data_IF_233695011829
#
_entry.id   IF_233695011829
#
_cell.length_a   1.000
_cell.length_b   1.000
_cell.length_c   1.000
_cell.angle_alpha   90.00
_cell.angle_beta   90.00
_cell.angle_gamma   90.00
#
_symmetry.space_group_name_H-M   'P 1'
#
loop_
_entity.id
_entity.type
_entity.pdbx_description
1 polymer ?
#
# COMPACT_ATOMS: atom_id res chain seq x y z
N UNK A 1 25.18 19.73 21.89
CA UNK A 1 24.37 19.87 22.99
C UNK A 1 23.50 21.14 22.61
N UNK A 2 22.27 21.09 22.47
CA UNK A 2 21.70 22.48 22.33
C UNK A 2 20.66 22.64 23.86
N UNK A 3 20.97 24.14 23.82
CA UNK A 3 20.29 24.35 25.27
C UNK A 3 19.28 25.07 24.98
N UNK A 4 17.75 24.62 25.57
CA UNK A 4 16.66 25.95 25.81
C UNK A 4 16.76 27.08 25.73
N UNK A 5 15.74 27.69 25.80
CA UNK A 5 15.46 28.73 26.36
C UNK A 5 15.75 29.56 27.55
N UNK A 6 15.61 28.30 28.56
CA UNK A 6 15.56 28.49 30.20
C UNK A 6 17.07 27.91 30.71
N UNK A 7 18.00 26.98 29.81
CA UNK A 7 19.29 27.19 30.10
C UNK A 7 18.89 25.31 30.23
N UNK A 8 18.06 24.57 30.12
CA UNK A 8 17.61 23.10 30.37
C UNK A 8 18.20 22.80 29.45
N UNK A 9 18.36 21.06 29.36
CA UNK A 9 18.63 20.35 28.38
C UNK A 9 17.88 20.21 27.09
N UNK A 10 17.53 19.78 26.29
CA UNK A 10 16.79 20.29 25.14
C UNK A 10 16.38 18.66 25.14
N UNK A 11 15.49 18.19 25.41
CA UNK A 11 15.08 16.49 25.20
C UNK A 11 14.89 16.66 23.76
N UNK A 12 15.10 15.92 22.52
CA UNK A 12 15.19 16.10 21.35
C UNK A 12 13.81 15.26 21.36
N UNK A 13 12.71 15.68 20.90
CA UNK A 13 11.40 15.13 20.41
C UNK A 13 11.79 14.70 19.19
N UNK A 14 11.16 13.81 18.60
CA UNK A 14 10.77 12.61 17.49
C UNK A 14 10.13 13.09 16.59
N UNK A 15 9.78 13.84 15.76
CA UNK A 15 9.03 13.51 14.37
C UNK A 15 9.43 12.90 13.40
N UNK A 16 8.33 12.19 13.36
CA UNK A 16 7.82 11.05 12.19
C UNK A 16 6.85 11.05 11.40
N UNK A 17 7.03 11.49 9.94
CA UNK A 17 6.05 12.15 8.87
C UNK A 17 5.62 10.58 8.34
N UNK A 18 4.08 10.80 7.79
CA UNK A 18 3.42 9.56 6.56
C UNK A 18 2.83 10.23 5.77
N UNK A 19 2.94 10.38 4.66
CA UNK A 19 2.38 10.92 3.65
C UNK A 19 1.27 9.70 2.89
N UNK A 20 0.24 9.89 2.70
CA UNK A 20 -0.78 9.52 2.70
C UNK A 20 -1.44 9.79 1.08
N UNK A 21 -2.30 8.73 0.49
CA UNK A 21 -2.48 9.02 -0.81
C UNK A 21 -3.50 10.27 -1.20
N UNK A 22 -4.23 10.83 -0.36
CA UNK A 22 -4.63 11.76 -0.89
C UNK A 22 -4.34 12.99 -0.36
N UNK A 23 -2.69 12.98 -0.55
CA UNK A 23 -1.78 14.45 -0.30
C UNK A 23 -1.61 15.21 1.46
N UNK A 24 -2.50 14.15 2.25
CA UNK A 24 -1.93 14.47 3.77
C UNK A 24 -1.07 14.20 3.98
N UNK A 25 -0.46 14.48 5.26
CA UNK A 25 0.64 14.29 5.84
C UNK A 25 0.06 13.82 7.29
N UNK A 26 0.43 12.81 7.97
CA UNK A 26 0.25 12.96 8.96
C UNK A 26 2.16 12.91 9.96
N UNK A 27 1.32 13.88 10.68
CA UNK A 27 2.89 14.10 11.93
C UNK A 27 2.70 13.65 13.29
N UNK A 28 3.70 12.54 13.63
CA UNK A 28 3.75 11.96 14.77
C UNK A 28 4.89 12.97 15.60
N UNK A 29 4.64 13.95 16.47
CA UNK A 29 6.05 14.54 17.46
C UNK A 29 5.71 12.94 18.66
N UNK A 30 6.40 12.69 19.10
CA UNK A 30 6.88 11.59 20.00
C UNK A 30 8.02 12.67 21.04
N UNK A 31 7.50 12.61 22.36
CA UNK A 31 8.51 13.24 23.23
C UNK A 31 9.09 11.74 24.27
N UNK A 32 9.96 11.77 24.60
CA UNK A 32 9.97 10.94 25.90
C UNK A 32 9.32 11.20 26.67
N UNK A 33 8.53 10.47 27.53
CA UNK A 33 8.00 10.67 28.68
C UNK A 33 8.85 11.27 29.87
N UNK A 34 8.43 12.24 30.69
CA UNK A 34 9.42 12.81 31.12
C UNK A 34 9.91 11.92 32.21
N UNK A 35 9.36 10.73 32.57
CA UNK A 35 9.85 10.04 33.59
C UNK A 35 9.82 8.74 32.64
N UNK A 36 9.64 8.04 31.80
CA UNK A 36 9.53 6.96 30.80
C UNK A 36 8.56 5.92 31.47
N UNK A 37 7.61 6.94 32.12
CA UNK A 37 6.02 6.13 31.90
C UNK A 37 5.05 6.33 31.10
N UNK A 38 4.14 6.04 30.90
CA UNK A 38 3.28 5.23 29.98
C UNK A 38 2.53 6.69 29.40
N UNK A 39 2.08 7.32 28.17
CA UNK A 39 1.47 8.28 28.03
C UNK A 39 -0.26 8.10 28.98
N UNK A 40 -0.03 9.46 29.17
CA UNK A 40 -1.41 9.10 29.71
C UNK A 40 -2.57 9.00 28.75
N UNK A 41 -3.57 8.36 29.33
CA UNK A 41 -5.17 8.00 28.58
C UNK A 41 -5.28 9.07 27.32
N UNK A 42 -5.57 10.30 28.04
CA UNK A 42 -5.90 10.98 26.81
C UNK A 42 -5.15 11.92 25.96
N UNK A 43 -3.55 11.82 25.84
CA UNK A 43 -2.05 12.05 25.21
C UNK A 43 -2.83 10.79 24.31
N UNK A 44 -3.04 9.74 24.93
CA UNK A 44 -2.81 8.59 23.53
C UNK A 44 -3.64 8.44 23.14
N UNK A 45 -5.35 9.02 23.25
CA UNK A 45 -6.32 9.26 22.63
C UNK A 45 -6.05 10.18 21.49
N UNK A 46 -5.50 11.39 21.66
CA UNK A 46 -4.85 12.62 20.91
C UNK A 46 -3.65 11.89 20.06
N UNK A 47 -3.00 11.01 20.10
CA UNK A 47 -1.62 10.83 19.23
C UNK A 47 -2.60 9.61 18.24
N UNK A 48 -3.68 8.63 18.80
CA UNK A 48 -4.30 7.82 17.99
C UNK A 48 -5.44 8.87 17.05
N UNK A 49 -6.02 9.61 17.50
CA UNK A 49 -6.93 9.91 16.09
C UNK A 49 -6.31 11.66 15.47
N UNK A 50 -5.47 12.27 16.03
CA UNK A 50 -5.14 13.49 15.66
C UNK A 50 -4.07 13.75 14.95
N UNK A 51 -2.99 12.83 15.28
CA UNK A 51 -1.66 12.33 14.77
C UNK A 51 -1.91 10.80 13.58
N UNK A 52 -2.62 9.83 14.31
CA UNK A 52 -2.27 8.65 13.14
C UNK A 52 -3.55 8.36 12.42
N UNK A 53 -5.02 9.22 12.70
CA UNK A 53 -5.83 9.02 12.19
C UNK A 53 -6.27 7.79 12.09
N UNK A 54 -6.39 6.90 13.44
CA UNK A 54 -6.24 5.51 13.84
C UNK A 54 -7.47 5.51 14.93
N UNK A 55 -8.65 4.02 15.32
CA UNK A 55 -8.81 3.53 16.32
C UNK A 55 -7.95 3.05 17.07
N UNK A 56 -7.95 2.86 18.44
CA UNK A 56 -7.02 1.94 19.04
C UNK A 56 -7.28 0.46 19.00
N UNK A 57 -8.62 0.28 18.43
CA UNK A 57 -8.21 -1.72 17.48
C UNK A 57 -7.40 -1.35 16.79
N UNK A 58 -7.89 -0.49 15.16
CA UNK A 58 -6.71 -0.81 14.33
C UNK A 58 -5.39 -0.34 14.13
N UNK A 59 -5.41 0.45 15.47
CA UNK A 59 -3.42 0.34 15.85
C UNK A 59 -2.75 -0.18 16.64
N UNK A 60 -3.78 -1.56 17.12
CA UNK A 60 -3.10 -2.81 17.73
C UNK A 60 -3.07 -3.92 16.60
N UNK A 61 -4.16 -3.59 16.12
CA UNK A 61 -4.24 -4.36 14.98
C UNK A 61 -3.01 -4.84 13.85
N UNK A 62 -2.77 -3.19 13.49
CA UNK A 62 -1.70 -2.99 12.95
C UNK A 62 -0.24 -3.34 13.46
N UNK A 63 0.06 -3.34 14.82
CA UNK A 63 1.27 -3.68 15.96
C UNK A 63 1.64 -4.77 15.39
N UNK A 64 0.37 -6.06 15.89
CA UNK A 64 0.40 -7.24 16.03
C UNK A 64 0.41 -7.88 14.20
N UNK A 65 -0.44 -7.02 13.63
CA UNK A 65 -0.57 -8.14 12.36
C UNK A 65 0.44 -7.41 11.07
N UNK A 66 1.35 -6.41 11.36
CA UNK A 66 2.26 -5.56 10.67
C UNK A 66 0.84 -5.36 9.12
N UNK A 67 -0.40 -5.05 9.52
CA UNK A 67 -1.23 -4.50 8.23
C UNK A 67 -1.38 -3.23 8.86
N UNK A 68 -0.87 -2.27 7.72
CA UNK A 68 -1.56 -0.76 7.92
C UNK A 68 -3.07 -0.62 7.71
N UNK A 69 -3.61 0.06 8.57
CA UNK A 69 -5.33 0.65 8.68
C UNK A 69 -5.71 1.29 7.40
N UNK A 70 -6.63 0.53 6.92
CA UNK A 70 -7.09 1.10 6.08
C UNK A 70 -7.59 2.90 6.13
N UNK A 71 -7.23 3.59 5.45
CA UNK A 71 -7.52 4.97 5.43
C UNK A 71 -8.28 5.46 4.17
N UNK A 72 -9.11 4.62 3.69
CA UNK A 72 -9.74 4.90 2.09
C UNK A 72 -9.02 5.16 1.11
N UNK A 73 -7.77 4.61 0.69
CA UNK A 73 -7.12 4.51 -0.41
C UNK A 73 -7.39 3.79 -1.54
N UNK A 74 -7.65 4.45 -2.81
CA UNK A 74 -8.39 3.79 -4.26
C UNK A 74 -8.19 2.85 -4.07
N UNK A 75 -8.84 1.55 -4.31
CA UNK A 75 -8.49 0.35 -4.98
C UNK A 75 -7.74 0.57 -6.44
N UNK A 76 -6.68 0.33 -6.26
CA UNK A 76 -6.08 0.23 -7.79
C UNK A 76 -6.86 -1.01 -8.46
N UNK A 77 -7.52 -0.14 -9.86
CA UNK A 77 -8.12 -1.64 -9.91
C UNK A 77 -6.76 -2.76 -10.25
N UNK A 78 -7.33 -3.73 -10.35
CA UNK A 78 -6.44 -4.99 -10.45
C UNK A 78 -5.75 -4.75 -11.99
N UNK A 79 -4.66 -4.79 -11.85
CA UNK A 79 -3.70 -4.40 -13.06
C UNK A 79 -4.66 -5.57 -14.32
N UNK A 80 -5.45 -4.92 -15.13
CA UNK A 80 -5.74 -5.94 -15.98
C UNK A 80 -4.29 -6.79 -16.50
N UNK A 81 -4.47 -8.29 -16.23
CA UNK A 81 -3.36 -9.26 -16.46
C UNK A 81 -3.23 -9.10 -17.88
N UNK A 82 -1.75 -8.20 -18.13
CA UNK A 82 -1.77 -7.82 -19.62
C UNK A 82 -1.32 -9.35 -20.52
N UNK A 83 -1.41 -9.37 -21.63
CA UNK A 83 -1.41 -10.26 -22.57
C UNK A 83 -0.08 -9.64 -23.52
N UNK A 84 1.29 -10.97 -22.84
CA UNK A 84 2.81 -10.54 -23.53
C UNK A 84 2.58 -10.31 -24.99
N UNK A 85 3.18 -9.84 -25.71
CA UNK A 85 2.85 -9.25 -26.97
C UNK A 85 3.11 -10.15 -28.06
N UNK A 86 3.99 -10.93 -27.73
CA UNK A 86 4.75 -12.56 -28.73
C UNK A 86 3.07 -13.07 -28.86
N UNK A 87 2.73 -13.52 -27.81
CA UNK A 87 1.16 -14.44 -27.56
C UNK A 87 0.05 -13.70 -28.71
N UNK A 88 -0.10 -12.37 -28.47
CA UNK A 88 -0.95 -11.31 -29.63
C UNK A 88 -0.55 -11.41 -30.78
N UNK A 89 0.78 -11.69 -31.32
CA UNK A 89 1.44 -11.85 -32.16
C UNK A 89 1.03 -13.56 -32.88
N UNK A 90 1.39 -14.27 -31.61
CA UNK A 90 1.52 -15.99 -32.67
C UNK A 90 -0.31 -15.60 -32.54
N UNK A 91 -1.36 -15.48 -32.01
CA UNK A 91 -2.75 -15.59 -31.97
C UNK A 91 -3.15 -14.92 -33.04
N UNK A 92 -2.65 -13.48 -33.77
CA UNK A 92 -3.30 -12.74 -34.59
C UNK A 92 -2.73 -13.16 -35.91
N UNK A 93 -1.89 -13.55 -36.27
CA UNK A 93 -1.01 -15.28 -37.02
C UNK A 93 -2.02 -16.30 -37.51
N UNK A 94 -2.79 -16.26 -36.58
CA UNK A 94 -3.34 -17.72 -36.25
C UNK A 94 -5.63 -17.05 -36.62
N UNK A 95 -5.51 -16.21 -37.17
CA UNK A 95 -6.54 -15.46 -37.18
C UNK A 95 -7.83 -14.89 -35.98
N UNK A 96 -7.11 -15.20 -35.14
CA UNK A 96 -8.00 -14.67 -33.70
C UNK A 96 -7.79 -13.26 -33.35
N UNK A 97 -9.39 -12.70 -33.32
CA UNK A 97 -9.32 -11.22 -33.04
C UNK A 97 -8.98 -10.65 -31.98
N UNK A 98 -8.49 -9.47 -32.24
CA UNK A 98 -8.04 -8.46 -31.38
C UNK A 98 -8.19 -8.47 -30.17
N UNK A 99 -9.86 -8.26 -30.08
CA UNK A 99 -10.74 -8.01 -29.13
C UNK A 99 -11.07 -9.33 -28.14
N UNK A 100 -10.68 -10.31 -28.45
CA UNK A 100 -10.62 -11.92 -27.94
C UNK A 100 -9.79 -12.14 -27.22
N UNK A 101 -8.34 -11.39 -27.79
CA UNK A 101 -7.29 -12.00 -27.49
C UNK A 101 -6.91 -10.89 -26.39
N UNK A 102 -7.26 -9.72 -25.88
CA UNK A 102 -7.30 -8.60 -24.86
C UNK A 102 -8.18 -9.04 -23.70
N UNK A 103 -9.09 -9.63 -23.73
CA UNK A 103 -9.92 -9.85 -22.93
C UNK A 103 -9.88 -11.07 -22.24
N UNK A 104 -8.67 -12.10 -22.44
CA UNK A 104 -8.13 -12.72 -22.12
C UNK A 104 -6.76 -12.31 -20.86
N UNK A 105 -5.92 -12.95 -20.48
CA UNK A 105 -4.84 -12.98 -19.63
C UNK A 105 -3.63 -13.73 -20.15
N UNK A 106 -2.26 -13.96 -19.76
CA UNK A 106 -1.38 -14.65 -20.63
C UNK A 106 -1.68 -15.80 -20.47
N UNK A 107 -2.48 -16.96 -19.23
CA UNK A 107 -2.78 -17.78 -19.03
C UNK A 107 -3.79 -18.67 -20.04
N UNK A 108 -4.68 -17.49 -20.22
CA UNK A 108 -5.55 -17.93 -20.88
C UNK A 108 -5.34 -18.23 -22.63
N UNK A 109 -4.43 -16.62 -22.86
CA UNK A 109 -4.03 -16.66 -24.38
C UNK A 109 -2.92 -17.75 -24.76
N UNK A 110 -1.97 -18.15 -24.28
CA UNK A 110 -1.61 -19.57 -23.71
C UNK A 110 -2.25 -20.78 -24.25
N UNK A 111 -3.12 -21.05 -23.51
CA UNK A 111 -3.80 -21.94 -23.43
C UNK A 111 -4.60 -22.36 -25.10
N UNK A 112 -5.18 -21.04 -25.53
CA UNK A 112 -6.18 -20.85 -27.02
C UNK A 112 -4.39 -21.33 -27.73
N UNK A 113 -3.31 -20.57 -27.51
CA UNK A 113 -2.29 -20.43 -28.53
C UNK A 113 -2.06 -22.25 -28.80
N UNK A 114 -2.07 -22.71 -27.54
CA UNK A 114 -1.47 -24.11 -27.43
C UNK A 114 -3.07 -25.17 -27.87
N UNK A 115 -4.01 -24.47 -28.00
CA UNK A 115 -5.54 -25.26 -28.79
C UNK A 115 -5.08 -25.20 -30.15
N UNK A 116 -4.74 -24.03 -31.01
CA UNK A 116 -4.90 -23.75 -32.08
C UNK A 116 -3.58 -24.58 -32.53
N UNK A 117 -2.75 -24.76 -32.04
CA UNK A 117 -1.25 -25.73 -32.49
C UNK A 117 -2.16 -26.89 -32.99
N UNK A 118 -2.81 -27.49 -31.87
CA UNK A 118 -3.14 -28.85 -32.35
C UNK A 118 -4.09 -28.57 -32.88
N UNK A 119 -4.91 -27.62 -33.37
CA UNK A 119 -6.28 -28.12 -34.89
C UNK A 119 -5.44 -28.07 -35.80
N UNK A 120 -3.64 -27.78 -36.16
CA UNK A 120 -3.25 -27.52 -36.77
C UNK A 120 -2.19 -28.74 -37.38
N UNK A 121 -2.28 -29.71 -36.41
CA UNK A 121 -1.66 -31.09 -36.79
C UNK A 121 -2.55 -31.73 -37.83
N UNK A 122 -1.84 -32.34 -38.82
CA UNK A 122 -2.20 -33.38 -39.36
C UNK A 122 -2.75 -34.87 -39.05
#
# INVERSE_FOLDING_TARGET
MVRGATGQPVKHHRTYELALWDGRILRTRISKPVDKSEYATSMWSHILSSQLDVTADAFWSCVNDRLPPDRGSPKTPDAKKAVPLFLVEALRERGVDDDAILALDAAGAAALLASKYLEEQP
#
